data_IF_394432938079
#
_entry.id   IF_394432938079
#
_cell.length_a   1.000
_cell.length_b   1.000
_cell.length_c   1.000
_cell.angle_alpha   90.00
_cell.angle_beta   90.00
_cell.angle_gamma   90.00
#
_symmetry.space_group_name_H-M   'P 1'
#
loop_
_entity.id
_entity.type
_entity.pdbx_description
1 polymer ?
#
# COMPACT_ATOMS: atom_id res chain seq x y z
N UNK A 1 7.89 -3.62 -7.87
CA UNK A 1 6.50 -3.76 -8.02
C UNK A 1 5.67 -2.98 -7.49
N UNK A 2 4.53 -2.23 -8.50
CA UNK A 2 3.76 -1.14 -8.20
C UNK A 2 2.19 -2.19 -7.38
N UNK A 3 1.28 -1.34 -6.74
CA UNK A 3 0.53 -1.47 -6.61
C UNK A 3 -0.61 -0.67 -7.29
N UNK A 4 -1.72 -0.95 -7.55
CA UNK A 4 -2.59 0.17 -8.53
C UNK A 4 -4.03 0.57 -7.65
N UNK A 5 -4.56 1.14 -8.06
CA UNK A 5 -6.38 1.90 -7.56
C UNK A 5 -7.06 0.67 -8.26
N UNK A 6 -8.18 0.76 -7.24
CA UNK A 6 -9.13 -0.20 -8.28
C UNK A 6 -9.90 1.42 -9.37
N UNK A 7 -9.92 0.45 -10.25
CA UNK A 7 -10.05 2.13 -11.85
C UNK A 7 -11.43 2.43 -11.44
N UNK A 8 -12.09 1.58 -11.12
CA UNK A 8 -13.61 1.80 -11.23
C UNK A 8 -14.10 2.53 -9.68
N UNK A 9 -13.10 2.63 -8.70
CA UNK A 9 -13.67 3.40 -7.35
C UNK A 9 -12.67 4.40 -7.07
N UNK A 10 -11.51 4.61 -7.85
CA UNK A 10 -9.86 5.16 -7.40
C UNK A 10 -9.77 4.74 -6.06
N UNK A 11 -10.30 3.71 -5.44
CA UNK A 11 -9.42 3.29 -4.22
C UNK A 11 -8.22 2.88 -4.47
N UNK A 12 -7.36 2.11 -3.59
CA UNK A 12 -5.99 1.40 -3.16
C UNK A 12 -6.99 0.48 -3.22
N UNK A 13 -6.26 -0.69 -4.87
CA UNK A 13 -7.21 -2.14 -4.07
C UNK A 13 -5.84 -2.86 -3.22
N UNK A 14 -6.23 -2.86 -1.43
CA UNK A 14 -5.62 -3.27 -0.94
C UNK A 14 -5.20 -5.31 -1.30
N UNK A 15 -6.65 -5.35 -1.98
CA UNK A 15 -6.51 -7.18 -1.99
C UNK A 15 -5.51 -7.63 -2.83
N UNK A 16 -5.45 -6.89 -3.80
CA UNK A 16 -4.37 -7.29 -5.23
C UNK A 16 -3.06 -6.92 -4.71
N UNK A 17 -2.88 -5.45 -3.21
CA UNK A 17 -1.60 -5.62 -2.86
C UNK A 17 -1.14 -6.52 -2.51
N UNK A 18 -2.26 -6.99 -1.50
CA UNK A 18 -1.35 -8.24 -0.46
C UNK A 18 -1.50 -9.85 -1.07
N UNK A 19 -2.07 -9.92 -2.77
CA UNK A 19 -1.76 -11.20 -3.41
C UNK A 19 -0.42 -11.07 -4.26
N UNK A 20 -0.42 -9.69 -4.92
CA UNK A 20 0.69 -9.21 -5.31
C UNK A 20 2.00 -9.24 -4.51
N UNK A 21 1.97 -8.95 -3.21
CA UNK A 21 3.10 -8.59 -1.91
C UNK A 21 3.42 -10.34 -2.09
N UNK A 22 2.41 -11.10 -1.71
CA UNK A 22 2.80 -12.40 -1.61
C UNK A 22 3.63 -13.13 -2.67
N UNK A 23 3.18 -13.30 -4.02
CA UNK A 23 3.63 -13.66 -4.80
C UNK A 23 5.32 -12.68 -4.99
N UNK A 24 5.54 -11.15 -4.94
CA UNK A 24 7.12 -10.76 -4.91
C UNK A 24 7.59 -10.64 -4.03
N UNK A 25 6.47 -10.72 -2.55
CA UNK A 25 7.80 -10.96 -1.21
C UNK A 25 8.84 -9.81 -1.52
N UNK A 26 8.02 -8.67 -1.26
CA UNK A 26 9.02 -7.18 -0.74
C UNK A 26 9.39 -7.38 0.64
N UNK A 27 10.82 -6.77 0.71
CA UNK A 27 11.54 -6.32 1.71
C UNK A 27 10.56 -5.12 2.43
N UNK A 28 10.24 -3.91 1.66
CA UNK A 28 9.91 -2.71 1.98
C UNK A 28 8.43 -2.34 1.06
N UNK A 29 7.49 -1.95 1.73
CA UNK A 29 6.41 -1.31 1.25
C UNK A 29 6.29 0.12 1.40
N UNK A 30 6.12 1.06 0.57
CA UNK A 30 5.43 2.67 0.57
C UNK A 30 4.13 2.78 0.64
N UNK A 31 3.86 3.56 2.04
CA UNK A 31 2.08 3.70 1.96
C UNK A 31 2.22 5.38 1.58
N UNK A 32 2.37 5.91 0.46
CA UNK A 32 2.44 7.67 0.22
C UNK A 32 1.76 7.91 -0.83
N UNK A 33 1.38 8.99 -1.97
CA UNK A 33 1.34 9.05 -2.89
C UNK A 33 1.54 10.64 -2.91
N UNK A 34 1.57 11.48 -4.18
CA UNK A 34 1.75 12.83 -4.53
C UNK A 34 -0.07 13.40 -4.67
N UNK A 35 -0.47 12.19 -5.30
CA UNK A 35 -1.94 12.84 -6.07
C UNK A 35 -3.20 11.68 -5.56
N UNK A 36 -3.26 11.79 -4.08
CA UNK A 36 -4.27 10.32 -4.28
C UNK A 36 -5.68 11.35 -2.81
N UNK A 37 -6.30 11.63 -2.94
CA UNK A 37 -7.01 12.73 -2.45
C UNK A 37 -8.29 11.78 -0.76
N UNK A 38 -7.74 10.48 -1.12
CA UNK A 38 -8.11 9.75 0.24
C UNK A 38 -7.42 9.29 1.44
N UNK A 39 -7.62 9.08 2.19
CA UNK A 39 -6.94 8.09 3.57
C UNK A 39 -6.11 6.94 3.22
N UNK A 40 -5.49 7.10 3.63
CA UNK A 40 -4.97 5.63 3.35
C UNK A 40 -5.12 4.45 4.68
N UNK A 41 -5.24 3.10 4.32
CA UNK A 41 -5.85 2.34 5.40
C UNK A 41 -4.24 1.86 6.07
N UNK A 42 -3.87 2.65 6.38
CA UNK A 42 -2.14 2.28 7.47
C UNK A 42 -2.23 0.82 7.84
N UNK A 43 -3.40 0.58 8.66
CA UNK A 43 -3.32 -0.66 9.67
C UNK A 43 -3.50 -1.68 8.45
N UNK A 44 -4.12 -1.80 7.62
CA UNK A 44 -4.05 -2.56 6.59
C UNK A 44 -3.21 -2.80 5.98
N UNK A 45 -2.27 -2.03 5.32
CA UNK A 45 -1.12 -1.77 5.18
C UNK A 45 0.36 -2.63 5.81
N UNK A 46 0.25 -2.37 7.06
CA UNK A 46 0.72 -3.12 8.03
C UNK A 46 0.54 -4.44 8.17
N UNK A 47 -0.69 -4.54 8.24
CA UNK A 47 -0.82 -6.26 8.14
C UNK A 47 -0.28 -7.04 7.22
N UNK A 48 -0.47 -6.71 5.85
CA UNK A 48 0.11 -6.99 4.43
C UNK A 48 1.97 -7.15 4.98
N UNK A 49 2.55 -6.00 5.30
CA UNK A 49 4.14 -5.93 5.89
C UNK A 49 4.39 -6.74 6.83
N UNK A 50 3.43 -7.19 7.89
CA UNK A 50 3.36 -8.27 8.67
C UNK A 50 3.76 -9.44 8.16
N UNK A 51 2.97 -10.18 7.33
CA UNK A 51 2.76 -11.28 6.57
C UNK A 51 3.62 -11.47 5.49
N UNK A 52 4.21 -10.23 5.45
CA UNK A 52 5.57 -11.09 4.17
C UNK A 52 6.90 -10.69 5.13
N UNK A 53 6.80 -10.04 6.54
CA UNK A 53 7.94 -9.49 7.08
C UNK A 53 8.91 -8.56 6.16
N UNK A 54 7.97 -7.68 5.13
CA UNK A 54 8.39 -6.05 5.43
C UNK A 54 8.68 -5.21 5.87
N UNK A 55 9.33 -4.32 5.96
CA UNK A 55 9.11 -2.45 6.37
C UNK A 55 7.97 -2.09 5.80
N UNK A 56 7.34 -1.41 6.61
CA UNK A 56 6.29 -0.08 5.94
C UNK A 56 7.53 0.94 6.32
N UNK A 57 7.03 1.76 4.93
CA UNK A 57 7.55 3.27 5.10
C UNK A 57 6.24 3.98 4.35
N UNK A 58 6.01 4.93 5.87
CA UNK A 58 4.67 6.06 5.33
C UNK A 58 5.53 7.29 4.58
N UNK A 59 5.13 7.34 3.51
CA UNK A 59 5.68 8.77 2.46
C UNK A 59 4.65 9.87 3.30
N UNK A 60 4.52 10.69 4.11
CA UNK A 60 3.64 11.71 4.24
C UNK A 60 3.32 12.88 3.99
N UNK A 61 4.38 13.24 3.02
CA UNK A 61 5.08 14.57 2.29
C UNK A 61 3.60 15.41 1.87
N UNK A 62 2.96 14.85 1.47
CA UNK A 62 1.80 15.93 0.63
C UNK A 62 0.41 15.91 1.47
N UNK A 63 0.56 15.28 2.89
CA UNK A 63 -0.81 15.06 3.52
C UNK A 63 -0.45 15.55 5.03
N UNK A 64 0.33 16.62 5.40
CA UNK A 64 0.77 17.48 6.49
C UNK A 64 -0.51 18.43 6.76
#
# INVERSE_FOLDING_TARGET
MPYRLDESTGYIDYDQLEKSATLFRPKLIVAGASAYARLYDYARVRKVCDKQKAVLLADMAHIS
#
